data_IF_984373837531
#
_entry.id   IF_984373837531
#
_cell.length_a   1.000
_cell.length_b   1.000
_cell.length_c   1.000
_cell.angle_alpha   90.00
_cell.angle_beta   90.00
_cell.angle_gamma   90.00
#
_symmetry.space_group_name_H-M   'P 1'
#
loop_
_entity.id
_entity.type
_entity.pdbx_description
1 polymer ?
#
# COMPACT_ATOMS: atom_id res chain seq x y z
N UNK A 1 6.62 6.28 4.06
CA UNK A 1 6.73 5.06 3.74
C UNK A 1 5.50 4.46 2.29
N UNK A 2 5.55 3.16 1.68
CA UNK A 2 4.76 2.81 0.96
C UNK A 2 4.52 1.40 1.65
N UNK A 3 2.96 0.95 1.77
CA UNK A 3 2.55 -0.58 1.94
C UNK A 3 2.25 -1.54 0.98
N UNK A 4 2.70 -2.10 0.69
CA UNK A 4 1.88 -2.90 -0.44
C UNK A 4 1.81 -4.41 -0.17
N UNK A 5 0.23 -4.95 0.01
CA UNK A 5 -0.21 -5.83 -0.15
C UNK A 5 0.56 -7.17 -0.87
N UNK A 6 0.12 -8.02 0.06
CA UNK A 6 0.72 -9.55 -0.43
C UNK A 6 -0.34 -10.19 -1.56
N UNK A 7 -0.40 -11.24 -1.42
CA UNK A 7 -1.21 -11.99 -2.44
C UNK A 7 -2.66 -12.46 -1.98
N UNK A 8 -3.61 -12.52 -3.22
CA UNK A 8 -4.44 -11.79 -3.42
C UNK A 8 -5.41 -10.70 -3.18
N UNK A 9 -6.83 -10.23 -3.76
CA UNK A 9 -7.05 -8.99 -3.89
C UNK A 9 -7.37 -8.57 -2.26
N UNK A 10 -6.58 -7.76 -1.89
CA UNK A 10 -6.43 -7.04 -0.51
C UNK A 10 -7.18 -5.42 -0.24
N UNK A 11 -7.35 -5.35 1.12
CA UNK A 11 -7.71 -3.93 1.30
C UNK A 11 -6.31 -3.28 1.79
N UNK A 12 -6.87 -2.07 2.03
CA UNK A 12 -5.40 -0.94 2.93
C UNK A 12 -5.42 -0.95 4.14
N UNK A 13 -5.92 -2.51 4.51
CA UNK A 13 -5.50 -2.89 6.33
C UNK A 13 -4.90 -4.09 6.35
N UNK A 14 -4.92 -5.06 4.88
CA UNK A 14 -4.31 -6.07 5.05
C UNK A 14 -5.25 -6.87 5.62
N UNK A 15 -6.67 -6.66 5.49
CA UNK A 15 -7.53 -7.64 6.64
C UNK A 15 -7.92 -8.90 6.52
N UNK A 16 -7.51 -9.70 7.73
CA UNK A 16 -7.66 -11.08 7.41
C UNK A 16 -7.99 -11.13 9.02
N UNK A 17 -9.38 -11.92 9.15
CA UNK A 17 -10.35 -12.45 10.51
C UNK A 17 -10.04 -11.03 11.47
N UNK A 18 -10.93 -10.05 11.07
CA UNK A 18 -10.76 -8.92 11.61
C UNK A 18 -9.59 -8.50 12.61
N UNK A 19 -7.85 -8.78 11.71
CA UNK A 19 -6.65 -8.32 12.25
C UNK A 19 -6.32 -7.33 10.91
N UNK A 20 -6.16 -6.13 11.26
CA UNK A 20 -5.80 -5.24 10.72
C UNK A 20 -4.55 -4.53 10.64
N UNK A 21 -3.15 -5.45 10.11
CA UNK A 21 -1.83 -5.44 10.09
C UNK A 21 -1.32 -4.35 9.50
N UNK A 22 -1.57 -3.84 8.24
CA UNK A 22 -1.41 -2.75 8.00
C UNK A 22 -1.61 -1.23 8.55
N UNK A 23 -2.78 -1.71 9.32
CA UNK A 23 -3.41 -0.17 9.89
C UNK A 23 -2.54 0.12 11.17
N UNK A 24 -2.01 -1.47 11.80
CA UNK A 24 -1.41 -1.33 13.05
C UNK A 24 0.14 -0.86 12.92
N UNK A 25 0.43 -0.94 11.86
CA UNK A 25 1.73 -0.71 11.53
C UNK A 25 1.84 1.00 10.83
N UNK A 26 0.70 1.42 10.15
CA UNK A 26 0.85 2.64 10.03
C UNK A 26 0.62 3.50 11.18
N UNK A 27 -0.41 2.98 12.44
CA UNK A 27 -0.68 3.96 13.20
C UNK A 27 0.44 3.80 14.07
N UNK A 28 1.39 2.64 14.51
CA UNK A 28 2.82 3.12 15.39
C UNK A 28 3.30 4.09 14.40
N UNK A 29 3.89 3.72 13.21
CA UNK A 29 4.80 4.38 12.71
C UNK A 29 4.33 5.73 12.40
N UNK A 30 3.12 6.85 12.49
CA UNK A 30 3.04 7.89 11.90
C UNK A 30 2.65 8.51 13.45
N UNK A 31 2.63 7.86 14.39
CA UNK A 31 2.76 8.42 15.64
C UNK A 31 4.29 8.68 16.00
N UNK A 32 5.08 7.65 15.81
CA UNK A 32 6.68 8.07 15.52
C UNK A 32 6.99 9.19 14.24
N UNK A 33 6.15 9.99 13.53
CA UNK A 33 6.70 10.86 12.39
C UNK A 33 7.20 9.89 11.23
N UNK A 34 6.57 8.98 10.81
CA UNK A 34 6.74 8.42 9.54
C UNK A 34 5.57 8.46 8.48
N UNK A 35 5.51 8.98 7.93
CA UNK A 35 4.11 8.88 6.87
C UNK A 35 4.04 8.02 6.43
N UNK A 36 3.05 7.40 6.33
CA UNK A 36 2.73 6.08 5.97
C UNK A 36 1.60 5.83 5.02
N UNK A 37 1.40 5.52 3.81
CA UNK A 37 0.77 5.54 2.57
C UNK A 37 0.51 4.29 2.56
N UNK A 38 -1.54 3.80 2.49
CA UNK A 38 -1.77 2.25 2.38
C UNK A 38 -2.43 2.58 1.18
N UNK A 39 -3.02 1.78 0.06
CA UNK A 39 -3.98 1.80 -0.72
C UNK A 39 -4.90 0.41 -1.05
N UNK A 40 -5.81 -0.08 -1.30
CA UNK A 40 -6.57 -1.23 -1.79
C UNK A 40 -6.02 -1.52 -3.26
N UNK A 41 -5.80 -3.09 -3.33
CA UNK A 41 -5.71 -3.56 -4.80
C UNK A 41 -6.75 -3.28 -5.65
N UNK A 42 -6.25 -2.92 -6.74
CA UNK A 42 -7.12 -3.07 -8.16
C UNK A 42 -8.64 -4.28 -7.66
N UNK A 43 -9.58 -3.42 -7.89
CA UNK A 43 -10.68 -4.02 -8.02
C UNK A 43 -11.54 -4.08 -6.48
N UNK A 44 -10.83 -4.03 -5.33
CA UNK A 44 -10.87 -4.32 -4.02
C UNK A 44 -11.55 -2.42 -3.83
N UNK A 45 -12.72 -2.32 -2.53
CA UNK A 45 -13.54 -1.23 -2.11
C UNK A 45 -13.44 -0.26 -3.34
N UNK A 46 -13.09 1.01 -3.12
CA UNK A 46 -13.14 2.12 -4.20
C UNK A 46 -11.82 2.19 -4.61
N UNK A 47 -10.82 1.21 -5.09
CA UNK A 47 -10.10 1.01 -5.89
C UNK A 47 -10.89 0.41 -7.41
N UNK A 48 -10.85 0.82 -9.09
CA UNK A 48 -11.32 0.56 -10.08
C UNK A 48 -9.89 -0.64 -10.70
N UNK A 49 -10.55 -1.20 -11.45
CA UNK A 49 -9.94 -2.08 -12.49
C UNK A 49 -10.34 -3.71 -11.65
N UNK A 50 -9.53 -4.53 -12.29
CA UNK A 50 -9.45 -5.95 -12.11
C UNK A 50 -8.55 -6.87 -11.24
N UNK A 51 -8.53 -7.13 -10.23
CA UNK A 51 -7.43 -8.47 -9.89
C UNK A 51 -6.85 -9.29 -10.53
N UNK A 52 -8.65 -9.94 -11.13
CA UNK A 52 -8.08 -11.35 -11.46
C UNK A 52 -7.30 -11.19 -13.24
N UNK A 53 -6.88 -10.31 -13.81
CA UNK A 53 -6.27 -9.69 -15.15
C UNK A 53 -4.44 -9.13 -14.68
N UNK A 54 -4.67 -8.67 -13.44
CA UNK A 54 -3.71 -8.17 -13.46
C UNK A 54 -2.38 -8.77 -13.11
N UNK A 55 -1.34 -7.83 -13.72
CA UNK A 55 0.01 -9.11 -13.59
C UNK A 55 1.02 -8.53 -12.66
N UNK A 56 1.96 -8.68 -12.44
CA UNK A 56 3.46 -8.74 -11.39
C UNK A 56 3.71 -6.95 -11.76
N UNK A 57 3.27 -6.78 -13.21
CA UNK A 57 3.79 -5.61 -13.69
C UNK A 57 2.84 -4.40 -13.54
N UNK A 58 1.77 -4.96 -13.38
CA UNK A 58 0.72 -3.75 -12.75
C UNK A 58 0.60 -3.39 -11.71
N UNK A 59 0.52 -4.16 -10.75
CA UNK A 59 1.39 -4.01 -9.21
C UNK A 59 2.48 -3.29 -9.15
N UNK A 60 3.23 -3.27 -9.67
CA UNK A 60 4.56 -2.52 -9.83
C UNK A 60 4.43 -0.92 -10.19
N UNK A 61 3.82 -1.28 -11.05
CA UNK A 61 3.00 0.59 -11.46
C UNK A 61 1.91 1.43 -10.62
N UNK A 62 1.11 0.09 -9.92
CA UNK A 62 0.26 1.19 -8.87
C UNK A 62 1.26 1.10 -7.53
N UNK A 63 2.68 0.35 -7.16
CA UNK A 63 3.33 0.85 -6.11
C UNK A 63 4.16 2.39 -6.49
N UNK A 64 4.79 1.77 -7.86
CA UNK A 64 5.26 3.56 -8.60
C UNK A 64 4.69 4.72 -8.00
N UNK A 65 3.14 4.36 -8.50
CA UNK A 65 1.95 5.55 -8.68
C UNK A 65 1.89 5.71 -7.13
N UNK A 66 1.48 5.08 -6.35
CA UNK A 66 1.49 5.29 -5.03
C UNK A 66 2.75 5.89 -4.01
N UNK A 67 3.74 5.68 -4.59
CA UNK A 67 5.10 6.57 -3.83
C UNK A 67 5.19 7.72 -4.71
N UNK A 68 5.20 7.89 -6.07
CA UNK A 68 4.61 9.13 -6.43
C UNK A 68 3.79 10.22 -6.06
N UNK A 69 2.83 9.21 -5.83
CA UNK A 69 1.56 10.59 -5.07
C UNK A 69 2.29 10.65 -3.94
N UNK A 70 2.25 9.95 -2.67
CA UNK A 70 3.40 10.37 -1.53
C UNK A 70 4.40 11.35 -1.28
N UNK A 71 5.02 11.09 -2.36
CA UNK A 71 5.96 12.71 -2.85
C UNK A 71 5.79 13.47 -2.79
N UNK A 72 4.62 13.85 -3.52
CA UNK A 72 3.87 15.48 -3.47
C UNK A 72 3.38 15.94 -2.73
N UNK A 73 3.14 14.82 -1.18
CA UNK A 73 2.14 15.64 -0.16
C UNK A 73 3.41 16.99 0.77
N UNK A 74 2.60 17.49 0.59
CA UNK A 74 3.25 18.67 1.76
C UNK A 74 3.96 18.03 3.23
N UNK A 75 4.73 18.10 3.40
CA UNK A 75 5.47 17.88 5.13
C UNK A 75 6.24 16.56 4.50
N UNK A 76 6.04 16.33 3.64
CA UNK A 76 7.44 14.57 2.91
C UNK A 76 8.62 15.18 2.53
N UNK A 77 8.98 14.51 3.28
CA UNK A 77 10.88 14.51 2.98
C UNK A 77 11.11 13.45 1.61
N UNK A 78 10.89 14.40 0.67
CA UNK A 78 10.98 13.25 -0.59
C UNK A 78 12.40 12.24 -0.98
N UNK A 79 13.19 12.62 0.47
CA UNK A 79 14.64 12.14 0.08
C UNK A 79 14.70 10.64 1.60
N UNK A 80 13.92 10.67 1.96
CA UNK A 80 13.43 9.40 2.96
C UNK A 80 12.67 9.02 3.15
N UNK A 81 12.33 7.41 2.21
CA UNK A 81 11.25 7.02 2.34
C UNK A 81 11.88 5.48 2.21
N UNK A 82 10.41 4.55 2.62
CA UNK A 82 10.85 2.88 2.30
C UNK A 82 9.84 2.68 1.70
N UNK A 83 9.81 1.41 0.85
CA UNK A 83 8.99 0.43 0.27
C UNK A 83 8.62 -0.58 1.26
N UNK A 84 7.70 -1.14 1.91
CA UNK A 84 7.09 -2.26 2.48
C UNK A 84 6.41 -3.42 1.74
N UNK A 85 6.58 -4.82 1.50
CA UNK A 85 6.10 -5.41 0.82
C UNK A 85 5.80 -6.42 1.32
N UNK A 86 4.36 -6.91 1.33
CA UNK A 86 4.59 -8.57 1.65
C UNK A 86 3.95 -9.43 0.76
N UNK A 87 4.48 -10.60 1.24
CA UNK A 87 4.78 -11.37 0.32
C UNK A 87 3.24 -11.91 -0.79
N UNK A 88 3.87 -10.90 -1.75
CA UNK A 88 2.39 -11.32 -3.29
C UNK A 88 3.13 -12.13 -4.58
N UNK A 89 1.88 -13.09 -4.04
CA UNK A 89 1.95 -14.26 -5.00
C UNK A 89 0.75 -14.44 -6.11
N UNK A 90 0.91 -14.06 -7.31
CA UNK A 90 0.22 -13.83 -8.46
C UNK A 90 -0.80 -15.33 -8.41
#
# INVERSE_FOLDING_TARGET
>A
MVLVSGSGPQNRDEELMGQKPFFRIADYLSSHGIAVLRYDDRGVNESTGNFQTATSYDFADDAEMAFAFLRKQAGINAQKWVLLVTAKVL
#
